data_IF_778243177812
#
_entry.id   IF_778243177812
#
_cell.length_a   1.000
_cell.length_b   1.000
_cell.length_c   1.000
_cell.angle_alpha   90.00
_cell.angle_beta   90.00
_cell.angle_gamma   90.00
#
_symmetry.space_group_name_H-M   'P 1'
#
loop_
_entity.id
_entity.type
_entity.pdbx_description
1 polymer ?
#
# COMPACT_ATOMS: atom_id res chain seq x y z
N UNK A 1 -31.68 -26.72 20.55
CA UNK A 1 -30.74 -25.64 19.87
C UNK A 1 -31.78 -25.22 18.75
N UNK A 2 -32.40 -25.67 18.34
CA UNK A 2 -33.44 -25.36 16.92
C UNK A 2 -33.60 -23.59 17.50
N UNK A 3 -34.36 -24.32 18.18
CA UNK A 3 -35.06 -22.29 18.93
C UNK A 3 -34.48 -21.10 18.86
N UNK A 4 -33.19 -21.51 19.13
CA UNK A 4 -31.98 -20.07 19.72
C UNK A 4 -31.35 -19.76 18.44
N UNK A 5 -30.76 -21.03 17.84
CA UNK A 5 -30.69 -20.78 16.46
C UNK A 5 -31.25 -19.93 15.59
N UNK A 6 -32.55 -20.66 15.33
CA UNK A 6 -33.53 -20.04 14.90
C UNK A 6 -34.30 -18.31 15.15
N UNK A 7 -33.98 -18.02 16.41
CA UNK A 7 -33.79 -16.80 16.84
C UNK A 7 -32.72 -15.64 16.23
N UNK A 8 -31.22 -16.56 16.60
CA UNK A 8 -30.02 -15.80 16.31
C UNK A 8 -29.71 -15.63 15.16
N UNK A 9 -29.89 -16.89 14.23
CA UNK A 9 -29.31 -16.77 12.78
C UNK A 9 -30.76 -16.68 11.50
N UNK A 10 -31.62 -17.48 11.40
CA UNK A 10 -32.57 -17.57 10.77
C UNK A 10 -33.25 -15.82 10.99
N UNK A 11 -34.06 -15.23 12.00
CA UNK A 11 -34.71 -13.84 12.10
C UNK A 11 -34.14 -13.07 12.36
N UNK A 12 -32.72 -13.15 11.83
CA UNK A 12 -31.92 -11.79 11.98
C UNK A 12 -30.93 -11.89 10.22
N UNK A 13 -31.50 -12.59 9.62
CA UNK A 13 -30.57 -12.81 8.42
C UNK A 13 -30.45 -11.60 7.29
N UNK A 14 -31.19 -10.56 7.63
CA UNK A 14 -31.17 -9.04 6.44
C UNK A 14 -29.85 -8.98 7.79
N UNK A 15 -29.78 -8.54 8.77
CA UNK A 15 -28.79 -7.72 9.51
C UNK A 15 -27.49 -8.51 9.24
N UNK A 16 -27.19 -10.04 9.15
CA UNK A 16 -25.74 -10.10 8.35
C UNK A 16 -25.88 -9.81 6.96
N UNK A 17 -26.61 -9.55 6.74
CA UNK A 17 -26.27 -9.14 5.18
C UNK A 17 -26.46 -7.45 4.62
N UNK A 18 -26.72 -7.14 5.42
CA UNK A 18 -26.81 -5.58 5.86
C UNK A 18 -25.02 -5.31 6.86
N UNK A 19 -24.61 -6.16 7.07
CA UNK A 19 -23.21 -6.15 8.12
C UNK A 19 -22.29 -6.75 6.99
N UNK A 20 -22.49 -7.60 6.41
CA UNK A 20 -21.44 -8.17 5.09
C UNK A 20 -21.54 -6.98 4.09
N UNK A 21 -22.48 -6.39 3.90
CA UNK A 21 -22.62 -5.37 2.53
C UNK A 21 -21.66 -4.11 2.90
N UNK A 22 -21.65 -3.87 4.49
CA UNK A 22 -21.49 -3.13 5.51
C UNK A 22 -19.54 -3.16 4.85
N UNK A 23 -19.22 -4.08 5.68
CA UNK A 23 -17.66 -4.28 5.26
C UNK A 23 -16.98 -4.95 4.06
N UNK A 24 -18.25 -4.96 3.10
CA UNK A 24 -17.48 -4.98 1.71
C UNK A 24 -17.49 -3.73 0.88
N UNK A 25 -17.90 -3.25 1.13
CA UNK A 25 -18.20 -1.35 0.89
C UNK A 25 -16.97 -0.82 1.29
N UNK A 26 -16.82 -1.16 2.63
CA UNK A 26 -15.50 -0.64 3.08
C UNK A 26 -14.18 -0.85 2.97
N UNK A 27 -13.91 -2.26 2.42
CA UNK A 27 -12.96 -2.59 2.16
C UNK A 27 -12.84 -2.31 0.47
N UNK A 28 -13.51 -2.01 -0.54
CA UNK A 28 -13.65 -1.41 -1.25
C UNK A 28 -12.98 -0.11 -1.11
N UNK A 29 -13.32 0.92 -0.77
CA UNK A 29 -13.01 2.07 -0.32
C UNK A 29 -11.33 2.01 0.18
N UNK A 30 -11.24 1.13 0.94
CA UNK A 30 -9.88 1.43 1.66
C UNK A 30 -9.09 0.55 0.13
N UNK A 31 -9.52 -0.62 -0.71
CA UNK A 31 -8.97 -0.64 -2.06
C UNK A 31 -8.93 0.05 -3.10
N UNK A 32 -9.78 1.31 -3.68
CA UNK A 32 -10.29 2.26 -3.87
C UNK A 32 -8.98 2.80 -4.35
N UNK A 33 -9.07 3.54 -2.38
CA UNK A 33 -7.85 4.59 -2.10
C UNK A 33 -6.30 3.76 -2.48
N UNK A 34 -6.02 2.51 -1.99
CA UNK A 34 -4.69 2.01 -2.54
C UNK A 34 -4.44 2.25 -4.09
N UNK A 35 -5.47 1.50 -4.69
CA UNK A 35 -5.02 1.39 -5.88
C UNK A 35 -5.12 3.15 -6.57
N UNK A 36 -5.51 3.81 -6.12
CA UNK A 36 -5.37 5.41 -6.81
C UNK A 36 -4.36 5.92 -6.06
N UNK A 37 -3.41 5.56 -4.64
CA UNK A 37 -2.62 6.14 -4.46
C UNK A 37 -1.35 5.35 -5.24
N UNK A 38 -1.75 3.79 -5.65
CA UNK A 38 -0.54 3.42 -6.50
C UNK A 38 -0.32 3.84 -7.79
N UNK A 39 -1.02 4.97 -7.84
CA UNK A 39 -0.65 5.50 -9.36
C UNK A 39 1.08 6.34 -8.87
N UNK A 40 1.91 5.21 -9.47
CA UNK A 40 3.71 5.07 -8.95
C UNK A 40 3.91 6.39 -8.75
N UNK A 41 4.24 6.54 -7.28
CA UNK A 41 5.03 7.71 -6.51
C UNK A 41 6.37 8.34 -7.20
N UNK A 42 5.49 9.07 -8.07
CA UNK A 42 6.68 9.71 -9.27
C UNK A 42 7.75 10.49 -8.45
N UNK A 43 8.77 10.47 -8.67
CA UNK A 43 9.92 11.37 -7.66
C UNK A 43 9.88 12.90 -8.52
N UNK A 44 9.87 13.90 -8.04
CA UNK A 44 9.65 15.19 -8.99
C UNK A 44 11.32 15.36 -8.69
N UNK A 45 11.75 15.53 -9.77
CA UNK A 45 12.93 16.05 -10.29
C UNK A 45 13.11 17.76 -11.18
N UNK A 46 13.41 18.67 -10.17
CA UNK A 46 13.85 20.00 -11.22
C UNK A 46 14.76 19.99 -12.11
N UNK A 47 14.26 20.40 -13.56
CA UNK A 47 16.01 20.25 -14.75
C UNK A 47 15.92 21.60 -14.77
N UNK A 48 16.60 22.59 -14.47
CA UNK A 48 16.94 23.67 -15.49
C UNK A 48 18.62 23.69 -16.46
N UNK A 49 18.12 23.47 -17.98
CA UNK A 49 18.85 23.24 -19.09
C UNK A 49 19.26 24.76 -19.64
N UNK A 50 20.40 24.84 -19.04
CA UNK A 50 21.48 25.83 -19.69
C UNK A 50 22.05 25.83 -21.16
N UNK A 51 21.92 24.42 -21.35
CA UNK A 51 23.03 24.04 -22.92
C UNK A 51 21.68 24.24 -23.66
N UNK A 52 20.64 23.70 -24.02
CA UNK A 52 19.56 23.52 -24.84
C UNK A 52 19.84 22.69 -26.44
N UNK A 53 21.09 21.71 -26.10
CA UNK A 53 21.83 21.41 -27.19
C UNK A 53 20.28 19.84 -27.34
N UNK A 54 20.42 19.23 -28.33
CA UNK A 54 20.31 18.10 -28.76
C UNK A 54 20.46 16.93 -27.80
N UNK A 55 21.77 16.89 -27.23
CA UNK A 55 22.05 16.20 -26.05
C UNK A 55 21.38 16.25 -24.61
N UNK A 56 21.17 17.81 -24.32
CA UNK A 56 20.54 17.82 -23.25
C UNK A 56 19.30 17.98 -23.53
N UNK A 57 18.42 18.30 -24.29
CA UNK A 57 17.03 17.63 -24.84
C UNK A 57 16.56 15.94 -24.81
N UNK A 58 17.93 15.32 -25.20
CA UNK A 58 17.76 13.85 -25.23
C UNK A 58 18.19 13.28 -24.09
N UNK A 59 18.77 14.06 -22.80
CA UNK A 59 18.86 13.45 -21.31
C UNK A 59 17.43 13.71 -20.75
N UNK A 60 16.64 14.98 -20.91
CA UNK A 60 15.79 14.97 -20.17
C UNK A 60 14.68 13.95 -20.49
N UNK A 61 14.63 14.08 -22.07
CA UNK A 61 13.50 12.84 -22.67
C UNK A 61 14.07 11.45 -21.77
N UNK A 62 15.05 11.16 -21.71
CA UNK A 62 14.98 9.84 -21.23
C UNK A 62 14.70 10.00 -19.52
N UNK A 63 15.01 10.96 -18.99
CA UNK A 63 14.03 11.51 -17.55
C UNK A 63 12.52 11.13 -17.45
N UNK A 64 12.10 11.93 -18.58
CA UNK A 64 10.88 11.94 -18.68
C UNK A 64 10.11 10.82 -19.02
N UNK A 65 10.69 10.10 -19.56
CA UNK A 65 10.17 8.87 -20.14
C UNK A 65 9.93 7.80 -19.32
N UNK A 66 10.64 7.68 -17.82
CA UNK A 66 11.30 7.09 -16.72
C UNK A 66 10.12 6.92 -16.08
N UNK A 67 9.58 5.83 -15.88
CA UNK A 67 8.26 4.96 -15.17
C UNK A 67 7.72 5.89 -13.67
N UNK A 68 8.73 6.23 -13.28
CA UNK A 68 8.91 6.58 -11.57
C UNK A 68 9.42 8.17 -11.33
N UNK A 69 9.78 9.27 -12.25
CA UNK A 69 9.78 10.34 -12.43
C UNK A 69 9.39 11.06 -13.12
N UNK A 70 9.16 12.58 -12.25
CA UNK A 70 8.15 13.64 -12.82
C UNK A 70 9.02 14.63 -12.93
N UNK A 71 9.21 15.30 -14.25
CA UNK A 71 10.44 16.34 -14.72
C UNK A 71 9.24 17.58 -14.40
N UNK A 72 10.00 18.22 -13.52
CA UNK A 72 9.51 19.95 -13.98
C UNK A 72 10.75 20.47 -14.04
N UNK A 73 10.42 21.25 -15.41
CA UNK A 73 11.11 22.26 -15.56
C UNK A 73 11.04 23.55 -15.35
N UNK A 74 12.53 23.67 -14.88
CA UNK A 74 13.04 25.26 -14.26
C UNK A 74 13.17 26.54 -15.68
N UNK A 75 12.52 27.56 -15.24
CA UNK A 75 13.37 28.65 -16.31
C UNK A 75 14.61 28.99 -15.90
N UNK A 76 15.50 29.74 -17.18
CA UNK A 76 16.62 29.67 -17.11
C UNK A 76 16.77 30.79 -16.33
N UNK A 77 16.22 32.00 -15.89
CA UNK A 77 16.05 33.14 -15.06
C UNK A 77 15.87 32.79 -13.72
N UNK A 78 16.10 31.82 -13.16
CA UNK A 78 15.44 31.31 -11.89
C UNK A 78 16.95 31.05 -11.06
N UNK A 79 17.07 31.76 -10.28
CA UNK A 79 18.54 32.09 -9.42
C UNK A 79 18.77 30.91 -8.18
N UNK A 80 17.53 30.51 -7.58
CA UNK A 80 18.49 29.33 -6.98
C UNK A 80 17.34 28.06 -7.28
N UNK A 81 18.62 27.01 -7.50
CA UNK A 81 17.55 25.65 -8.14
C UNK A 81 17.89 24.53 -6.39
N UNK A 82 18.28 24.84 -5.90
CA UNK A 82 18.33 24.43 -4.30
C UNK A 82 16.92 25.08 -3.51
N UNK A 83 15.92 25.79 -4.19
CA UNK A 83 14.82 26.38 -3.46
C UNK A 83 14.15 25.46 -3.69
N UNK A 84 13.81 24.82 -4.66
CA UNK A 84 12.75 23.58 -4.92
C UNK A 84 12.96 22.40 -3.87
N UNK A 85 14.12 22.15 -3.80
CA UNK A 85 13.87 21.07 -2.48
C UNK A 85 13.75 21.88 -1.37
N UNK A 86 13.84 22.94 -0.74
CA UNK A 86 13.79 23.30 0.22
C UNK A 86 12.02 23.77 0.35
N UNK A 87 11.55 23.82 -0.81
CA UNK A 87 9.91 24.28 -0.59
C UNK A 87 9.20 22.83 -0.70
N UNK A 88 10.18 21.74 -0.66
CA UNK A 88 9.34 20.34 -0.99
C UNK A 88 8.90 20.09 -2.04
N UNK A 89 8.72 20.73 -3.75
CA UNK A 89 8.69 21.17 -4.80
C UNK A 89 9.59 20.05 -5.50
N UNK A 90 10.62 19.31 -5.00
CA UNK A 90 11.10 18.70 -6.04
C UNK A 90 12.18 17.75 -4.96
N UNK A 91 12.20 16.38 -5.53
CA UNK A 91 13.38 15.48 -4.54
C UNK A 91 15.07 15.84 -5.12
N UNK A 92 14.93 16.12 -6.40
CA UNK A 92 16.33 16.32 -6.53
C UNK A 92 15.81 17.38 -7.96
N UNK A 93 17.17 18.47 -7.38
CA UNK A 93 17.11 19.33 -8.48
C UNK A 93 18.53 19.51 -9.64
N UNK A 94 18.34 19.66 -10.61
CA UNK A 94 19.97 19.50 -11.57
C UNK A 94 19.96 20.51 -12.62
N UNK A 95 20.84 21.00 -13.16
CA UNK A 95 21.42 21.92 -13.85
C UNK A 95 22.23 21.55 -14.76
N UNK A 96 21.92 21.52 -16.02
CA UNK A 96 22.47 21.05 -17.34
C UNK A 96 23.55 22.28 -17.37
N UNK A 97 24.48 22.49 -17.24
CA UNK A 97 25.60 23.74 -17.68
C UNK A 97 25.70 23.85 -19.13
N UNK A 98 25.92 25.44 -19.19
CA UNK A 98 26.54 25.44 -21.02
C UNK A 98 27.74 25.07 -21.44
N UNK A 99 27.58 24.10 -22.35
CA UNK A 99 28.76 23.52 -23.14
C UNK A 99 28.40 22.02 -22.62
N UNK A 100 27.35 21.38 -22.12
CA UNK A 100 27.21 19.98 -21.92
C UNK A 100 27.47 19.19 -22.78
N UNK A 101 26.93 19.21 -24.02
CA UNK A 101 27.33 18.73 -25.40
C UNK A 101 28.60 18.37 -25.72
N UNK A 102 29.65 19.34 -25.37
CA UNK A 102 31.26 19.42 -25.54
C UNK A 102 31.84 18.61 -24.77
N UNK A 103 31.52 18.67 -23.22
CA UNK A 103 31.48 18.15 -22.41
C UNK A 103 31.74 16.35 -22.50
N UNK A 104 30.19 15.93 -23.10
CA UNK A 104 29.70 15.08 -23.04
C UNK A 104 30.41 14.29 -24.55
N UNK A 105 30.41 15.03 -25.89
CA UNK A 105 31.47 14.47 -26.39
C UNK A 105 32.82 13.96 -26.56
N UNK A 106 33.50 14.53 -25.32
CA UNK A 106 34.80 14.56 -24.81
C UNK A 106 35.19 13.67 -23.87
N UNK A 107 34.18 13.15 -23.84
CA UNK A 107 33.99 12.04 -22.44
C UNK A 107 34.29 12.29 -21.52
N UNK A 108 33.86 13.92 -20.62
CA UNK A 108 34.53 14.50 -19.88
C UNK A 108 33.22 14.92 -18.63
N UNK A 109 32.57 13.85 -18.40
CA UNK A 109 31.12 14.22 -17.20
C UNK A 109 31.50 14.26 -16.33
N UNK A 110 33.00 14.07 -15.56
CA UNK A 110 33.19 13.93 -14.09
C UNK A 110 32.82 15.50 -13.80
N UNK A 111 31.98 15.51 -12.84
CA UNK A 111 31.83 16.60 -12.28
C UNK A 111 30.88 17.91 -13.19
N UNK A 112 30.17 17.50 -14.00
CA UNK A 112 29.49 18.29 -15.56
C UNK A 112 28.41 18.48 -15.14
N UNK A 113 27.37 18.26 -14.11
CA UNK A 113 26.12 18.09 -13.86
C UNK A 113 25.87 18.47 -12.40
N UNK A 114 25.94 19.66 -11.94
CA UNK A 114 25.92 19.70 -10.37
C UNK A 114 24.03 19.26 -9.65
N UNK A 115 24.25 18.12 -8.84
CA UNK A 115 22.76 17.33 -8.67
C UNK A 115 23.04 17.90 -6.87
N UNK A 116 21.83 18.37 -6.92
CA UNK A 116 21.12 18.70 -5.69
C UNK A 116 19.70 17.83 -5.20
N UNK A 117 20.19 16.93 -4.20
CA UNK A 117 19.29 16.29 -3.81
C UNK A 117 18.55 16.29 -2.18
N UNK A 118 17.44 15.80 -1.73
CA UNK A 118 17.42 15.64 -0.34
C UNK A 118 17.85 14.08 0.23
N UNK A 119 18.38 14.69 1.30
CA UNK A 119 19.48 13.81 2.22
C UNK A 119 18.61 12.57 2.93
N UNK A 120 17.23 11.49 1.78
CA UNK A 120 17.06 10.76 2.35
C UNK A 120 17.06 9.51 1.10
N UNK A 121 16.07 8.46 1.73
CA UNK A 121 15.91 7.43 0.40
C UNK A 121 15.68 7.51 -0.63
N UNK A 122 14.94 8.44 -0.41
CA UNK A 122 14.21 8.58 -2.12
C UNK A 122 15.00 9.59 -3.03
N UNK A 123 15.46 10.39 -2.21
CA UNK A 123 16.77 11.15 -3.00
C UNK A 123 18.03 10.48 -3.89
N UNK A 124 18.54 9.13 -2.89
CA UNK A 124 19.17 8.26 -2.80
C UNK A 124 18.71 7.72 -3.90
N UNK A 125 17.25 7.15 -4.17
CA UNK A 125 17.19 6.55 -5.46
C UNK A 125 17.02 7.92 -6.76
N UNK A 126 16.81 8.44 -6.38
CA UNK A 126 16.65 9.13 -7.61
C UNK A 126 18.09 10.29 -8.26
N UNK A 127 19.07 10.35 -7.01
CA UNK A 127 20.43 10.34 -7.65
C UNK A 127 21.25 9.57 -8.20
N UNK A 128 20.77 7.87 -7.99
CA UNK A 128 21.35 6.78 -8.00
C UNK A 128 20.60 6.73 -10.39
N UNK A 129 19.59 6.97 -9.87
CA UNK A 129 19.13 7.15 -11.11
C UNK A 129 19.20 7.95 -12.32
N UNK A 130 18.80 8.82 -11.74
CA UNK A 130 19.94 10.52 -12.87
C UNK A 130 21.02 10.34 -13.22
N UNK A 131 21.97 9.17 -12.35
CA UNK A 131 23.33 9.20 -12.09
C UNK A 131 23.32 8.50 -13.72
N UNK A 132 22.44 7.08 -13.62
CA UNK A 132 22.91 5.91 -14.62
C UNK A 132 22.06 6.34 -15.81
N UNK A 133 21.44 7.19 -15.88
CA UNK A 133 20.57 7.86 -17.48
C UNK A 133 21.76 9.09 -17.44
N UNK A 134 22.59 9.31 -17.40
CA UNK A 134 24.01 10.11 -17.41
C UNK A 134 25.45 9.30 -17.82
N UNK A 135 25.47 8.29 -17.46
CA UNK A 135 26.10 7.30 -17.73
C UNK A 135 25.75 6.74 -19.00
N UNK A 136 24.19 5.97 -18.90
CA UNK A 136 24.04 5.42 -20.59
C UNK A 136 24.31 6.36 -21.52
N UNK A 137 24.60 7.65 -21.55
CA UNK A 137 24.49 8.55 -22.39
C UNK A 137 26.08 8.55 -22.97
N UNK A 138 26.64 8.70 -22.28
CA UNK A 138 28.09 8.18 -22.67
C UNK A 138 28.79 6.96 -23.27
N UNK A 139 28.17 5.80 -22.99
CA UNK A 139 28.20 4.71 -23.36
C UNK A 139 28.67 4.12 -25.10
N UNK A 140 27.70 5.23 -25.86
CA UNK A 140 28.06 5.10 -27.38
C UNK A 140 29.12 5.61 -27.96
N UNK A 141 29.46 6.83 -26.93
CA UNK A 141 30.63 7.91 -27.35
C UNK A 141 32.35 7.20 -26.76
N UNK A 142 31.72 5.97 -25.66
CA UNK A 142 33.15 5.42 -25.46
C UNK A 142 33.06 4.43 -26.06
N UNK A 143 32.34 3.80 -26.93
CA UNK A 143 32.52 2.54 -27.76
C UNK A 143 32.96 2.84 -28.94
N UNK A 144 32.13 4.37 -29.49
CA UNK A 144 32.67 5.38 -30.92
C UNK A 144 34.50 5.37 -30.60
N UNK A 145 34.56 6.00 -29.79
CA UNK A 145 36.18 6.49 -29.55
C UNK A 145 37.26 4.76 -29.87
N UNK A 146 36.42 4.03 -28.61
CA UNK A 146 37.19 2.38 -28.63
C UNK A 146 37.57 2.16 -30.55
N UNK A 147 36.33 2.42 -31.36
CA UNK A 147 36.09 1.79 -32.62
C UNK A 147 37.17 2.48 -33.57
N UNK A 148 37.04 4.12 -33.57
CA UNK A 148 38.14 4.56 -34.29
C UNK A 148 39.29 4.35 -33.71
N UNK A 149 40.09 4.26 -32.74
CA UNK A 149 41.14 3.34 -32.30
C UNK A 149 41.56 2.42 -32.82
N UNK A 150 40.81 1.39 -33.47
CA UNK A 150 40.75 0.10 -33.41
C UNK A 150 40.64 0.12 -35.46
N UNK A 151 40.81 1.41 -36.33
CA UNK A 151 40.15 2.14 -37.49
C UNK A 151 39.23 1.60 -37.78
N UNK A 152 38.10 1.30 -37.22
CA UNK A 152 36.56 0.95 -37.50
C UNK A 152 35.85 2.40 -37.60
N UNK A 153 35.72 2.89 -38.96
CA UNK A 153 34.87 3.95 -38.37
C UNK A 153 33.52 3.45 -38.39
N UNK A 154 32.69 3.23 -37.49
CA UNK A 154 31.47 3.22 -37.59
C UNK A 154 30.71 4.67 -37.24
N UNK A 155 29.61 4.92 -37.64
CA UNK A 155 29.05 6.35 -36.80
C UNK A 155 28.43 6.11 -35.72
N UNK A 156 28.20 7.20 -34.95
CA UNK A 156 27.56 7.33 -33.83
C UNK A 156 25.98 6.83 -34.01
N UNK A 157 25.27 7.13 -34.79
CA UNK A 157 24.19 6.52 -34.75
C UNK A 157 23.77 5.22 -34.96
N UNK A 158 24.92 4.68 -35.55
CA UNK A 158 24.63 2.93 -35.99
C UNK A 158 24.84 2.46 -34.58
N UNK A 159 25.78 2.98 -33.48
CA UNK A 159 26.22 2.44 -32.36
C UNK A 159 25.18 2.39 -31.80
N UNK A 160 24.57 3.78 -31.62
CA UNK A 160 23.32 4.60 -30.74
C UNK A 160 22.19 3.20 -30.74
N UNK A 161 21.75 3.00 -32.26
CA UNK A 161 20.66 1.87 -32.89
C UNK A 161 21.16 1.04 -32.16
N UNK A 162 22.31 0.03 -32.19
CA UNK A 162 22.78 -1.44 -31.86
C UNK A 162 22.27 -1.92 -30.56
N UNK A 163 22.84 -0.03 -29.94
CA UNK A 163 23.06 -0.54 -28.14
C UNK A 163 21.95 -0.28 -27.82
N UNK A 164 20.44 0.29 -28.26
CA UNK A 164 19.67 0.08 -28.11
C UNK A 164 18.65 -1.20 -28.41
N UNK A 165 18.62 -1.56 -29.42
CA UNK A 165 18.54 -2.82 -29.94
C UNK A 165 18.83 -4.06 -28.88
N UNK A 166 20.51 -3.81 -28.45
CA UNK A 166 20.63 -5.31 -27.34
C UNK A 166 20.15 -4.69 -26.04
N UNK A 167 19.58 -3.36 -25.85
CA UNK A 167 19.83 -3.66 -24.42
C UNK A 167 18.89 -4.01 -23.53
N UNK A 168 18.80 -4.93 -22.47
CA UNK A 168 17.90 -5.78 -22.22
C UNK A 168 16.73 -4.59 -21.28
N UNK A 169 15.71 -4.93 -21.70
CA UNK A 169 13.85 -4.23 -20.73
C UNK A 169 14.28 -4.78 -19.34
N UNK A 170 14.56 -4.40 -18.38
CA UNK A 170 14.33 -4.83 -17.43
C UNK A 170 13.13 -5.74 -16.92
N UNK A 171 13.01 -7.20 -17.14
CA UNK A 171 11.62 -8.01 -16.63
C UNK A 171 12.65 -8.85 -15.20
N UNK A 172 13.13 -8.25 -14.31
CA UNK A 172 13.23 -8.93 -13.55
C UNK A 172 12.31 -9.29 -12.76
N UNK A 173 12.09 -10.79 -12.74
CA UNK A 173 10.91 -11.75 -11.75
C UNK A 173 11.15 -11.46 -10.63
N UNK A 174 10.03 -10.69 -9.51
CA UNK A 174 9.92 -10.47 -8.63
C UNK A 174 9.46 -11.31 -7.61
N UNK A 175 10.64 -12.39 -7.10
CA UNK A 175 10.19 -13.14 -5.81
C UNK A 175 10.40 -12.67 -4.96
N UNK A 176 9.04 -13.51 -4.35
CA UNK A 176 8.66 -13.18 -2.74
C UNK A 176 9.63 -13.81 -1.78
N UNK A 177 10.42 -13.79 -0.63
CA UNK A 177 11.38 -14.57 -0.21
C UNK A 177 10.40 -15.42 0.51
N UNK A 178 9.71 -14.25 1.72
CA UNK A 178 8.45 -15.49 2.17
C UNK A 178 7.39 -15.82 1.40
N UNK A 179 7.12 -16.62 0.78
CA UNK A 179 5.84 -17.43 0.19
C UNK A 179 4.54 -17.52 1.20
N UNK A 180 4.64 -17.48 2.44
CA UNK A 180 4.06 -17.55 3.36
C UNK A 180 4.39 -17.18 4.94
N UNK A 181 3.94 -16.04 4.86
CA UNK A 181 4.39 -15.21 6.35
C UNK A 181 2.94 -15.68 7.42
N UNK A 182 4.11 -15.47 8.66
CA UNK A 182 3.18 -15.80 9.94
C UNK A 182 2.52 -14.76 10.32
N UNK A 183 2.91 -13.20 9.81
CA UNK A 183 2.97 -12.16 9.98
C UNK A 183 2.64 -10.97 8.89
N UNK A 184 1.36 -10.23 8.87
CA UNK A 184 1.42 -9.27 7.46
C UNK A 184 0.71 -7.92 8.15
N UNK A 185 1.77 -6.98 8.16
CA UNK A 185 1.12 -5.85 8.81
C UNK A 185 -0.28 -4.97 7.52
N UNK A 186 0.15 -5.52 6.35
CA UNK A 186 -1.14 -4.81 6.00
C UNK A 186 -2.38 -6.05 6.06
N UNK A 187 -2.16 -7.16 6.12
CA UNK A 187 -3.55 -8.37 6.32
C UNK A 187 -3.86 -7.32 7.92
N UNK A 188 -2.92 -7.13 8.58
CA UNK A 188 -2.94 -7.04 10.47
C UNK A 188 -4.01 -5.53 9.95
N UNK A 189 -3.50 -4.54 9.38
CA UNK A 189 -4.70 -3.29 9.37
C UNK A 189 -5.85 -3.73 8.83
N UNK A 190 -5.84 -4.21 7.60
CA UNK A 190 -7.70 -4.61 7.31
C UNK A 190 -8.18 -5.64 8.51
N UNK A 191 -7.55 -6.59 9.09
CA UNK A 191 -8.73 -7.04 9.95
C UNK A 191 -8.89 -6.39 11.04
N UNK A 192 -7.86 -5.23 11.78
CA UNK A 192 -8.51 -4.20 12.49
C UNK A 192 -9.34 -3.42 12.05
N UNK A 193 -9.57 -3.08 10.84
CA UNK A 193 -10.70 -1.95 10.14
C UNK A 193 -11.96 -2.93 9.97
N UNK A 194 -11.72 -4.36 10.26
CA UNK A 194 -12.67 -4.98 9.82
C UNK A 194 -13.25 -5.16 11.32
N UNK A 195 -12.83 -4.94 12.27
CA UNK A 195 -13.06 -5.56 14.11
C UNK A 195 -13.85 -3.67 14.37
N UNK A 196 -13.43 -3.01 13.72
CA UNK A 196 -14.02 -1.48 13.96
C UNK A 196 -15.19 -1.49 13.46
N UNK A 197 -15.51 -1.73 12.29
CA UNK A 197 -16.74 -1.69 11.09
C UNK A 197 -17.52 -3.12 11.83
N UNK A 198 -17.32 -4.11 12.41
CA UNK A 198 -17.76 -4.69 13.12
C UNK A 198 -18.59 -4.47 14.22
N UNK A 199 -18.20 -3.53 14.85
CA UNK A 199 -19.17 -2.99 15.82
C UNK A 199 -20.55 -2.50 15.68
N UNK A 200 -20.57 -2.24 14.43
CA UNK A 200 -21.92 -2.05 13.56
C UNK A 200 -22.82 -3.00 14.22
N UNK A 201 -22.62 -4.62 14.70
CA UNK A 201 -23.20 -5.22 15.19
C UNK A 201 -24.30 -5.36 16.02
N UNK A 202 -23.70 -4.44 16.91
CA UNK A 202 -24.66 -3.87 18.33
C UNK A 202 -25.81 -2.89 17.61
N UNK A 203 -25.70 -2.40 16.75
CA UNK A 203 -27.15 -1.28 16.11
C UNK A 203 -28.02 -2.36 15.48
N UNK A 204 -27.39 -3.26 14.59
CA UNK A 204 -27.73 -4.06 13.51
C UNK A 204 -28.63 -5.24 14.57
N UNK A 205 -28.17 -5.61 15.36
CA UNK A 205 -28.80 -7.05 16.33
C UNK A 205 -29.23 -6.26 17.30
N UNK A 206 -29.81 -5.38 17.66
CA UNK A 206 -30.17 -4.77 19.00
C UNK A 206 -31.54 -5.48 19.18
N UNK A 207 -32.12 -5.59 18.38
CA UNK A 207 -33.30 -6.07 18.83
C UNK A 207 -33.50 -7.42 19.18
N UNK A 208 -32.09 -8.31 19.21
CA UNK A 208 -31.65 -9.50 20.05
C UNK A 208 -32.12 -9.02 21.54
N UNK A 209 -32.00 -8.02 22.15
CA UNK A 209 -31.82 -7.65 23.70
C UNK A 209 -33.20 -6.93 23.91
N UNK A 210 -34.09 -7.99 23.85
CA UNK A 210 -35.44 -7.64 24.87
C UNK A 210 -35.71 -8.27 25.86
N UNK A 211 -35.16 -7.30 26.46
CA UNK A 211 -34.94 -7.60 28.25
C UNK A 211 -36.07 -8.31 28.63
N UNK A 212 -37.76 -8.26 28.48
CA UNK A 212 -38.68 -9.01 29.25
C UNK A 212 -38.38 -10.36 28.34
N UNK A 213 -38.74 -10.54 27.15
CA UNK A 213 -38.56 -11.86 26.34
C UNK A 213 -37.25 -12.69 26.86
N UNK A 214 -36.12 -11.43 27.23
CA UNK A 214 -34.53 -12.16 27.49
C UNK A 214 -34.91 -12.76 29.26
N UNK A 215 -35.56 -12.35 29.71
CA UNK A 215 -35.76 -12.86 31.29
C UNK A 215 -36.54 -13.73 31.34
N UNK A 216 -37.73 -14.36 30.45
CA UNK A 216 -38.23 -15.65 30.51
C UNK A 216 -37.58 -16.65 30.14
N UNK A 217 -36.90 -16.06 29.03
CA UNK A 217 -36.06 -17.40 28.27
C UNK A 217 -35.05 -17.87 29.34
N UNK A 218 -34.46 -16.63 30.09
CA UNK A 218 -33.02 -16.95 31.14
C UNK A 218 -33.72 -17.61 32.42
N UNK A 219 -34.69 -18.18 32.69
CA UNK A 219 -35.74 -18.75 33.56
C UNK A 219 -35.15 -20.66 33.15
N UNK A 220 -35.03 -20.75 32.01
CA UNK A 220 -34.79 -21.79 32.11
C UNK A 220 -33.70 -22.36 31.93
N UNK A 221 -33.02 -23.21 32.24
CA UNK A 221 -31.65 -23.61 32.90
C UNK A 221 -30.35 -24.16 31.60
N UNK A 222 -29.44 -23.49 30.97
CA UNK A 222 -28.67 -23.36 30.69
C UNK A 222 -28.84 -22.59 28.51
N UNK A 223 -30.01 -21.92 29.18
CA UNK A 223 -30.43 -21.39 28.01
C UNK A 223 -29.44 -19.89 27.78
N UNK A 224 -29.13 -19.09 28.69
CA UNK A 224 -28.25 -17.94 28.76
C UNK A 224 -26.88 -18.43 27.91
N UNK A 225 -26.78 -19.53 28.21
CA UNK A 225 -24.94 -20.05 27.61
C UNK A 225 -24.88 -20.33 26.28
N UNK A 226 -26.25 -21.01 25.66
CA UNK A 226 -26.65 -21.85 24.36
C UNK A 226 -26.86 -20.58 23.63
N UNK A 227 -27.70 -19.07 24.01
CA UNK A 227 -27.91 -18.39 23.75
C UNK A 227 -26.64 -17.26 23.37
N UNK A 228 -25.48 -16.85 24.29
CA UNK A 228 -24.38 -16.35 24.09
C UNK A 228 -23.31 -17.26 23.05
N UNK A 229 -23.31 -18.39 23.17
CA UNK A 229 -22.44 -19.48 22.39
C UNK A 229 -22.81 -19.48 21.28
N UNK A 230 -24.18 -19.24 20.91
CA UNK A 230 -24.56 -19.32 19.15
C UNK A 230 -24.46 -18.23 18.85
N UNK A 231 -24.39 -17.06 19.69
CA UNK A 231 -24.03 -15.58 19.10
C UNK A 231 -22.65 -15.53 18.35
N UNK A 232 -22.03 -15.88 19.40
CA UNK A 232 -19.96 -16.06 19.05
C UNK A 232 -19.81 -16.58 18.08
N UNK A 233 -20.50 -17.81 18.26
CA UNK A 233 -20.00 -18.67 17.27
C UNK A 233 -20.24 -18.15 15.77
N UNK A 234 -21.61 -18.13 15.63
CA UNK A 234 -21.95 -16.98 14.46
C UNK A 234 -21.29 -16.54 13.94
N UNK A 235 -21.20 -15.09 14.29
CA UNK A 235 -20.17 -14.38 13.95
C UNK A 235 -18.88 -14.48 13.74
N UNK A 236 -18.34 -14.92 14.91
CA UNK A 236 -16.68 -15.59 14.82
C UNK A 236 -16.61 -16.64 13.17
N UNK A 237 -17.12 -16.93 12.97
CA UNK A 237 -17.07 -18.33 11.96
C UNK A 237 -17.71 -17.14 10.37
N UNK A 238 -19.04 -15.82 10.55
CA UNK A 238 -19.14 -15.78 9.63
C UNK A 238 -17.87 -14.08 9.44
N UNK A 239 -16.85 -13.41 10.28
CA UNK A 239 -16.25 -12.30 10.60
C UNK A 239 -14.78 -13.69 9.69
N UNK A 240 -14.66 -14.79 10.11
CA UNK A 240 -13.43 -15.47 9.79
C UNK A 240 -13.76 -16.15 7.87
N UNK A 241 -14.84 -16.30 7.70
CA UNK A 241 -14.56 -16.16 6.52
C UNK A 241 -15.01 -15.60 5.46
N UNK A 242 -15.20 -13.93 5.57
CA UNK A 242 -15.06 -12.85 5.58
C UNK A 242 -13.63 -12.42 5.10
N UNK A 243 -12.76 -12.47 5.90
CA UNK A 243 -11.32 -12.50 6.18
C UNK A 243 -10.36 -13.48 5.20
N UNK A 244 -11.07 -14.71 5.43
CA UNK A 244 -10.51 -15.49 4.43
C UNK A 244 -11.06 -15.42 2.88
N UNK A 245 -12.20 -15.25 2.65
CA UNK A 245 -11.93 -14.72 1.05
C UNK A 245 -11.07 -13.45 0.73
N UNK A 246 -11.17 -11.98 2.16
CA UNK A 246 -10.50 -11.19 1.15
C UNK A 246 -8.47 -11.59 1.16
N UNK A 247 -8.51 -12.89 2.45
CA UNK A 247 -7.02 -13.29 1.54
C UNK A 247 -7.29 -13.91 0.16
N UNK A 248 -8.10 -14.87 0.12
CA UNK A 248 -7.82 -14.81 -1.41
C UNK A 248 -8.07 -14.12 -2.56
N UNK A 249 -9.02 -12.91 -2.31
CA UNK A 249 -8.88 -12.11 -3.27
C UNK A 249 -7.81 -11.24 -3.25
N UNK A 250 -6.87 -10.91 -2.47
CA UNK A 250 -5.76 -10.32 -2.32
C UNK A 250 -4.55 -10.92 -2.98
N UNK A 251 -4.68 -12.81 -2.54
CA UNK A 251 -3.28 -13.71 -2.96
C UNK A 251 -2.19 -13.98 -1.68
N UNK A 252 -2.67 -13.11 -0.62
CA UNK A 252 -2.35 -13.28 0.89
C UNK A 252 -1.61 -15.02 0.94
N UNK A 253 -0.72 -15.32 0.86
CA UNK A 253 -0.03 -15.82 1.43
C UNK A 253 0.59 -16.10 2.65
N UNK A 254 -0.16 -16.04 3.35
CA UNK A 254 -0.49 -16.51 5.20
C UNK A 254 -0.31 -17.76 5.32
N UNK A 255 0.30 -18.27 6.53
CA UNK A 255 0.37 -19.15 7.22
C UNK A 255 -0.82 -19.93 7.81
N UNK A 256 -0.95 -21.20 7.75
CA UNK A 256 -2.17 -21.26 8.69
C UNK A 256 -2.11 -20.88 10.54
N UNK A 257 -0.83 -21.05 10.66
CA UNK A 257 -1.15 -20.58 12.25
C UNK A 257 -0.98 -18.63 12.43
N UNK A 258 -1.32 -18.17 11.06
CA UNK A 258 -1.93 -16.57 11.02
C UNK A 258 -3.42 -16.86 11.64
N UNK A 259 -4.13 -17.67 10.40
CA UNK A 259 -5.49 -17.95 10.57
C UNK A 259 -6.48 -18.52 12.05
N UNK A 260 -5.61 -19.35 12.63
CA UNK A 260 -5.35 -19.65 14.06
C UNK A 260 -5.50 -18.79 14.96
N UNK A 261 -4.35 -17.96 14.95
CA UNK A 261 -4.43 -16.76 15.98
C UNK A 261 -5.44 -16.09 15.56
N UNK A 262 -5.62 -15.80 13.99
CA UNK A 262 -7.13 -14.75 14.02
C UNK A 262 -8.03 -14.99 14.37
N UNK A 263 -8.43 -16.66 14.31
CA UNK A 263 -9.57 -16.69 14.59
C UNK A 263 -9.90 -17.55 16.22
N UNK A 264 -8.75 -17.42 17.02
CA UNK A 264 -8.87 -16.95 18.73
C UNK A 264 -8.79 -15.53 18.89
N UNK A 265 -8.33 -14.82 18.26
CA UNK A 265 -8.75 -13.67 18.27
C UNK A 265 -10.19 -13.08 18.54
N UNK A 266 -10.82 -13.77 16.87
CA UNK A 266 -12.19 -13.41 16.81
C UNK A 266 -12.95 -14.00 17.99
N UNK A 267 -12.60 -15.24 18.75
CA UNK A 267 -13.40 -15.25 19.52
C UNK A 267 -13.76 -14.45 20.63
N UNK A 268 -12.16 -14.30 21.23
CA UNK A 268 -12.15 -13.01 22.46
C UNK A 268 -12.79 -12.11 21.97
N UNK A 269 -13.00 -11.45 20.73
CA UNK A 269 -13.70 -10.13 20.03
C UNK A 269 -15.19 -10.83 20.44
N UNK A 270 -15.90 -11.41 20.04
CA UNK A 270 -16.95 -11.98 19.88
C UNK A 270 -17.56 -12.45 21.44
N UNK A 271 -17.06 -12.57 21.81
CA UNK A 271 -17.04 -12.80 23.38
C UNK A 271 -17.64 -11.09 23.99
N UNK A 272 -16.65 -10.48 23.80
CA UNK A 272 -16.79 -9.08 24.55
C UNK A 272 -18.07 -8.41 23.85
N UNK A 273 -18.01 -8.55 22.34
CA UNK A 273 -19.60 -7.87 21.81
C UNK A 273 -20.74 -8.05 22.06
N UNK A 274 -20.73 -9.78 22.16
CA UNK A 274 -21.77 -10.81 23.13
C UNK A 274 -22.16 -9.94 24.33
N UNK A 275 -21.32 -9.75 25.49
CA UNK A 275 -21.17 -8.99 26.52
C UNK A 275 -21.83 -7.80 26.86
N UNK A 276 -21.39 -6.88 25.95
CA UNK A 276 -22.01 -5.82 25.74
C UNK A 276 -22.92 -5.50 25.06
N UNK A 277 -23.45 -6.50 24.29
CA UNK A 277 -25.12 -6.46 23.24
C UNK A 277 -26.20 -7.01 24.48
N UNK A 278 -25.72 -7.85 25.22
CA UNK A 278 -27.01 -8.50 26.14
C UNK A 278 -26.98 -7.26 27.76
N UNK A 279 -25.70 -7.31 27.73
CA UNK A 279 -26.01 -6.61 29.58
C UNK A 279 -26.07 -5.23 29.27
N UNK A 280 -25.87 -4.60 28.65
CA UNK A 280 -25.58 -2.65 28.74
C UNK A 280 -27.18 -2.40 28.51
N UNK A 281 -27.67 -1.82 29.17
CA UNK A 281 -29.18 -1.63 28.40
C UNK A 281 -29.18 -0.40 27.66
N UNK A 282 -28.36 0.72 27.86
CA UNK A 282 -28.08 1.96 26.67
C UNK A 282 -27.82 1.16 25.60
N UNK A 283 -27.97 2.76 24.42
CA UNK A 283 -27.67 2.01 23.00
C UNK A 283 -26.14 2.89 23.01
N UNK A 284 -25.96 4.14 23.69
CA UNK A 284 -24.98 4.86 23.41
C UNK A 284 -23.69 4.30 24.08
N UNK A 285 -23.95 4.13 25.19
CA UNK A 285 -22.86 3.21 26.40
C UNK A 285 -22.02 2.10 25.72
N UNK A 286 -23.78 1.37 24.48
CA UNK A 286 -22.82 0.41 24.00
C UNK A 286 -21.92 0.05 22.87
N UNK A 287 -22.50 1.35 22.34
CA UNK A 287 -21.53 1.44 21.12
C UNK A 287 -19.79 1.93 21.40
N UNK A 288 -20.02 2.89 22.72
CA UNK A 288 -18.95 3.64 22.71
C UNK A 288 -18.09 2.54 23.51
N UNK A 289 -18.94 1.65 24.36
CA UNK A 289 -17.92 0.78 25.13
C UNK A 289 -17.58 -0.67 24.23
N UNK A 290 -18.03 -1.09 22.78
CA UNK A 290 -17.78 -1.99 21.68
C UNK A 290 -16.32 -1.09 20.98
N UNK A 291 -16.63 0.32 20.29
CA UNK A 291 -15.51 1.08 19.92
C UNK A 291 -14.27 0.86 20.72
N UNK A 292 -14.57 1.25 21.87
CA UNK A 292 -13.42 1.05 22.87
C UNK A 292 -12.64 -0.25 22.96
N UNK A 293 -13.71 -1.43 23.15
CA UNK A 293 -13.32 -3.06 22.74
C UNK A 293 -12.30 -3.45 21.62
N UNK A 294 -13.07 -2.96 20.49
CA UNK A 294 -12.66 -3.33 19.06
C UNK A 294 -10.91 -2.33 19.39
N UNK A 295 -11.11 -1.33 19.55
CA UNK A 295 -9.23 -0.50 19.95
C UNK A 295 -8.15 -1.45 20.62
N UNK A 296 -9.30 -2.07 21.70
CA UNK A 296 -8.21 -2.19 22.57
C UNK A 296 -8.00 -3.98 22.21
N UNK A 297 -8.63 -4.62 21.61
CA UNK A 297 -8.30 -6.10 20.71
C UNK A 297 -7.14 -5.73 19.66
N UNK A 298 -7.47 -4.31 18.85
CA UNK A 298 -6.94 -4.45 17.51
C UNK A 298 -5.38 -4.16 18.12
N UNK A 299 -5.01 -3.56 19.75
CA UNK A 299 -3.93 -2.94 19.90
C UNK A 299 -2.88 -4.49 20.11
N UNK A 300 -3.68 -5.45 21.01
CA UNK A 300 -2.99 -6.77 20.71
C UNK A 300 -2.84 -7.18 19.84
N UNK A 301 -3.53 -7.24 19.00
CA UNK A 301 -3.97 -7.84 17.30
C UNK A 301 -2.81 -7.25 16.95
N UNK A 302 -2.41 -6.16 16.88
CA UNK A 302 -1.03 -5.32 15.86
C UNK A 302 0.05 -5.63 16.85
N UNK A 303 0.23 -5.92 18.23
CA UNK A 303 1.28 -5.96 18.98
C UNK A 303 2.57 -7.82 18.57
N UNK A 304 0.85 -8.67 18.42
CA UNK A 304 1.29 -10.34 17.81
C UNK A 304 1.96 -10.26 16.00
N UNK A 305 1.54 -8.77 15.19
CA UNK A 305 1.93 -9.16 14.22
C UNK A 305 3.08 -7.72 13.83
N UNK A 306 3.25 -7.40 14.79
CA UNK A 306 4.58 -7.11 14.50
C UNK A 306 5.88 -7.63 15.58
#
# INVERSE_FOLDING_TARGET
MKPIFNLVVLKQWVQYIILILFIILTVSVVFMVKASSNKVFKVPIAIQDMDQSSESKNLIHTLEHTKYLEVIKLQKDEAYIEDVIQKKQAIVSMQIPEGFNKKLSNNNLRDAIPLYYKDDFIGEIALEVTSKALYEQQIPIIIQKHLDKSGQNVSLETIKKEYKKDTPNSKMEQHAVNKNSDVSISAGLIIALLLVISTSQIVLHQRLKQNAALERLLMFNNTKMKLYLTYILTHTLLLFFIIFIIGLCLSWSLSFKFYLITFLILLIYEFGLSVLLFKINTLSHKIFMALLWAIAINIVYVFIQI
#
